data_IF_073420101748
#
_entry.id   IF_073420101748
#
_cell.length_a   1.000
_cell.length_b   1.000
_cell.length_c   1.000
_cell.angle_alpha   90.00
_cell.angle_beta   90.00
_cell.angle_gamma   90.00
#
_symmetry.space_group_name_H-M   'P 1'
#
loop_
_entity.id
_entity.type
_entity.pdbx_description
1 polymer ?
#
# COMPACT_ATOMS: atom_id res chain seq x y z
N UNK A 1 18.81 -20.86 -8.85
CA UNK A 1 18.52 -19.95 -8.50
C UNK A 1 18.07 -18.15 -8.68
N UNK A 2 16.79 -18.05 -9.01
CA UNK A 2 16.12 -17.54 -10.36
C UNK A 2 15.94 -16.67 -8.94
N UNK A 3 16.28 -15.14 -9.22
CA UNK A 3 15.81 -13.74 -8.05
C UNK A 3 14.24 -13.75 -9.19
N UNK A 4 12.91 -13.94 -7.90
CA UNK A 4 11.31 -13.54 -8.67
C UNK A 4 11.37 -12.50 -9.01
N UNK A 5 12.08 -11.40 -8.21
CA UNK A 5 11.80 -10.13 -8.99
C UNK A 5 12.82 -9.75 -9.22
N UNK A 6 13.48 -8.45 -10.87
CA UNK A 6 14.45 -8.01 -10.76
C UNK A 6 15.04 -7.11 -9.62
N UNK A 7 16.33 -6.82 -9.53
CA UNK A 7 16.82 -5.64 -8.63
C UNK A 7 16.26 -4.65 -8.83
N UNK A 8 16.01 -3.46 -8.01
CA UNK A 8 15.83 -2.30 -7.74
C UNK A 8 17.26 -2.10 -8.56
N UNK A 9 16.47 -1.06 -9.54
CA UNK A 9 18.06 -0.09 -10.50
C UNK A 9 18.25 1.08 -9.92
N UNK A 10 18.87 1.69 -9.33
CA UNK A 10 19.40 2.84 -8.80
C UNK A 10 18.60 3.29 -7.96
N UNK A 11 17.71 2.99 -6.59
CA UNK A 11 16.86 3.31 -6.01
C UNK A 11 16.11 4.03 -6.25
N UNK A 12 15.67 4.14 -7.59
CA UNK A 12 13.82 4.64 -8.47
C UNK A 12 13.07 3.32 -8.09
N UNK A 13 12.67 3.43 -7.90
CA UNK A 13 10.71 2.26 -8.10
C UNK A 13 10.67 2.37 -9.25
N UNK A 14 10.95 1.21 -10.20
CA UNK A 14 10.66 1.60 -11.60
C UNK A 14 9.04 1.31 -11.94
N UNK A 15 8.81 2.37 -12.97
CA UNK A 15 7.15 2.87 -13.18
C UNK A 15 6.23 1.76 -13.02
N UNK A 16 6.39 0.77 -13.06
CA UNK A 16 5.54 -0.62 -12.43
C UNK A 16 4.98 -0.96 -11.05
N UNK A 17 5.99 -0.17 -10.14
CA UNK A 17 5.91 -0.24 -8.99
C UNK A 17 4.84 0.85 -8.75
N UNK A 18 5.10 2.03 -9.18
CA UNK A 18 3.74 2.85 -8.82
C UNK A 18 2.51 2.69 -9.56
N UNK A 19 2.33 2.14 -10.45
CA UNK A 19 1.19 0.97 -11.18
C UNK A 19 0.66 0.01 -9.92
N UNK A 20 1.84 -0.81 -10.02
CA UNK A 20 1.08 -1.27 -8.51
C UNK A 20 0.73 -1.55 -7.57
N UNK A 21 1.53 -0.09 -6.74
CA UNK A 21 0.27 0.89 -5.59
C UNK A 21 -0.56 0.99 -5.81
N UNK A 22 -0.76 1.97 -7.13
CA UNK A 22 -2.67 2.09 -7.21
C UNK A 22 -3.14 1.49 -7.46
N UNK A 23 -2.89 -0.16 -8.04
CA UNK A 23 -3.65 -1.38 -7.93
C UNK A 23 -4.12 -1.75 -6.68
N UNK A 24 -2.95 -1.84 -6.12
CA UNK A 24 -3.13 -2.21 -4.59
C UNK A 24 -4.00 -1.52 -3.57
N UNK A 25 -3.83 -0.21 -3.88
CA UNK A 25 -5.12 0.69 -3.10
C UNK A 25 -6.68 0.60 -3.91
N UNK A 26 -6.91 0.63 -4.88
CA UNK A 26 -8.39 0.45 -5.56
C UNK A 26 -8.30 -1.53 -5.40
N UNK A 27 -7.72 -2.02 -4.64
CA UNK A 27 -8.01 -3.53 -4.13
C UNK A 27 -8.51 -3.46 -3.21
N UNK A 28 -7.64 -2.69 -2.56
CA UNK A 28 -8.05 -1.70 -0.31
C UNK A 28 -9.45 -1.43 -0.33
N UNK A 29 -9.53 -0.54 -1.18
CA UNK A 29 -10.80 0.35 -1.16
C UNK A 29 -12.06 -0.72 -1.19
N UNK A 30 -12.02 -1.54 -2.65
CA UNK A 30 -12.87 -2.31 -3.26
C UNK A 30 -13.09 -3.79 -2.04
N UNK A 31 -12.03 -4.24 -1.12
CA UNK A 31 -11.62 -5.03 -0.11
C UNK A 31 -12.93 -5.26 0.65
N UNK A 32 -14.17 -6.11 1.02
CA UNK A 32 -14.85 -6.86 1.23
C UNK A 32 -14.34 -7.57 2.32
N UNK A 33 -14.41 -6.84 4.21
CA UNK A 33 -13.40 -7.23 4.97
C UNK A 33 -13.85 -9.10 5.73
N UNK A 34 -15.08 -9.45 5.26
CA UNK A 34 -15.45 -10.70 5.06
C UNK A 34 -14.64 -11.44 4.29
N UNK A 35 -13.83 -11.42 3.45
CA UNK A 35 -13.10 -12.12 2.62
C UNK A 35 -11.30 -12.01 2.51
N UNK A 36 -10.93 -12.97 2.38
CA UNK A 36 -9.29 -13.05 2.36
C UNK A 36 -8.50 -11.80 1.48
N UNK A 37 -7.61 -11.77 2.12
CA UNK A 37 -6.54 -9.93 1.54
C UNK A 37 -6.54 -10.47 0.01
N UNK A 38 -6.58 -9.22 -0.05
CA UNK A 38 -6.75 -9.13 -1.62
C UNK A 38 -5.68 -9.55 -2.12
N UNK A 39 -5.40 -9.94 -3.45
CA UNK A 39 -4.07 -10.26 -4.15
C UNK A 39 -3.74 -9.29 -5.74
N UNK A 40 -3.03 -8.50 -6.43
CA UNK A 40 -2.78 -8.08 -7.40
C UNK A 40 -2.07 -8.61 -8.03
N UNK A 41 -1.75 -8.97 -9.98
CA UNK A 41 -1.04 -9.29 -10.40
C UNK A 41 -0.10 -8.62 -10.87
N UNK A 42 1.11 -8.54 -10.43
CA UNK A 42 2.46 -8.06 -11.38
C UNK A 42 3.57 -9.03 -11.48
N UNK A 43 3.54 -8.07 -12.78
CA UNK A 43 4.22 -8.94 -13.84
C UNK A 43 3.87 -10.41 -14.14
N UNK A 44 2.45 -11.03 -14.35
CA UNK A 44 2.24 -12.71 -14.30
C UNK A 44 2.17 -12.78 -12.90
N UNK A 45 2.33 -12.51 -12.10
CA UNK A 45 2.32 -12.69 -10.48
C UNK A 45 1.32 -12.61 -9.54
N UNK A 46 0.90 -13.22 -8.93
CA UNK A 46 -0.48 -13.23 -7.89
C UNK A 46 0.63 -12.61 -6.60
N UNK A 47 0.33 -11.31 -5.90
CA UNK A 47 0.72 -10.79 -4.88
C UNK A 47 0.00 -10.10 -3.86
N UNK A 48 -0.29 -10.14 -2.55
CA UNK A 48 -0.67 -9.40 -1.71
C UNK A 48 -0.45 -8.39 -1.56
N UNK A 49 -2.19 -7.60 -1.51
CA UNK A 49 -0.87 -5.52 -1.33
C UNK A 49 -0.48 -5.42 0.00
N UNK A 50 -0.40 -6.84 0.99
CA UNK A 50 0.84 -6.32 2.06
C UNK A 50 2.31 -6.20 1.45
N UNK A 51 2.01 -7.64 0.59
CA UNK A 51 3.50 -7.61 0.09
C UNK A 51 3.99 -6.12 -0.79
N UNK A 52 3.19 -5.79 -1.62
CA UNK A 52 3.69 -4.73 -2.41
C UNK A 52 3.57 -3.23 -1.35
N UNK A 53 3.02 -2.77 -0.51
CA UNK A 53 3.14 -2.11 0.52
C UNK A 53 4.53 -2.63 1.28
N UNK A 54 5.37 -3.20 1.64
CA UNK A 54 6.36 -3.80 2.21
C UNK A 54 7.33 -3.27 1.25
N UNK A 55 6.99 -3.32 0.07
CA UNK A 55 8.26 -3.62 -0.92
C UNK A 55 8.34 -2.18 -0.85
N UNK A 56 7.46 -0.85 -1.26
CA UNK A 56 7.53 0.29 -1.17
C UNK A 56 8.35 1.20 -0.08
N UNK A 57 8.59 0.90 1.08
CA UNK A 57 8.88 1.35 2.36
C UNK A 57 10.14 1.85 2.19
N UNK A 58 10.91 1.53 1.28
CA UNK A 58 12.46 2.18 0.83
C UNK A 58 12.26 3.09 0.20
N UNK A 59 10.81 3.11 -0.90
CA UNK A 59 10.74 4.12 -1.59
C UNK A 59 10.66 5.63 -1.39
N UNK A 60 11.61 6.06 -2.16
CA UNK A 60 11.86 7.84 -1.82
C UNK A 60 10.88 8.35 -2.71
N UNK A 61 10.80 8.32 -4.22
CA UNK A 61 10.32 8.77 -4.55
C UNK A 61 8.67 9.10 -4.54
N UNK A 62 8.44 10.88 -4.53
CA UNK A 62 7.36 11.28 -4.30
C UNK A 62 5.88 10.79 -5.09
N UNK A 63 5.02 10.47 -4.09
CA UNK A 63 3.73 10.66 -4.11
C UNK A 63 3.12 11.25 -5.45
N UNK A 64 2.76 11.11 -6.79
CA UNK A 64 1.71 12.15 -7.07
C UNK A 64 0.47 12.66 -6.30
N UNK A 65 0.29 13.53 -6.55
CA UNK A 65 -0.99 14.33 -6.03
C UNK A 65 -2.25 13.93 -5.66
N UNK A 66 -2.96 13.18 -7.37
CA UNK A 66 -3.96 12.57 -7.35
C UNK A 66 -3.55 10.98 -5.91
N UNK A 67 -2.85 10.14 -6.47
CA UNK A 67 -2.66 9.35 -5.36
C UNK A 67 -2.76 9.46 -4.25
N UNK A 68 -2.20 10.79 -3.36
CA UNK A 68 -2.06 11.23 -1.64
C UNK A 68 -3.51 11.69 -1.73
N UNK A 69 -4.35 12.03 -2.59
CA UNK A 69 -5.76 12.25 -2.43
C UNK A 69 -6.85 11.64 -1.93
N UNK A 70 -6.75 10.77 -2.99
CA UNK A 70 -7.43 9.21 -3.60
C UNK A 70 -6.81 8.34 -1.90
N UNK A 71 -5.80 8.45 -1.24
CA UNK A 71 -5.24 7.51 0.14
C UNK A 71 -5.94 8.90 1.29
N UNK A 72 -6.03 9.58 1.19
CA UNK A 72 -6.86 10.62 2.33
C UNK A 72 -8.42 10.07 2.14
N UNK A 73 -9.08 9.55 0.84
CA UNK A 73 -10.41 9.71 1.32
C UNK A 73 -10.56 7.76 1.64
N UNK A 74 -9.76 7.25 1.10
CA UNK A 74 -9.69 5.64 1.97
C UNK A 74 -9.24 5.59 2.94
N UNK A 75 -8.39 6.36 3.44
CA UNK A 75 -7.96 5.86 4.68
C UNK A 75 -8.44 6.17 5.70
N UNK A 76 -9.42 5.88 6.85
CA UNK A 76 -9.81 7.00 8.32
C UNK A 76 -9.00 7.18 8.81
N UNK A 77 -9.64 8.62 9.09
CA UNK A 77 -9.08 9.66 10.15
C UNK A 77 -8.49 9.40 11.51
N UNK A 78 -8.43 8.22 11.98
CA UNK A 78 -8.35 7.77 12.86
C UNK A 78 -6.54 6.90 12.96
N UNK A 79 -6.63 6.74 11.64
CA UNK A 79 -5.37 6.36 11.35
C UNK A 79 -4.20 7.01 11.09
N UNK A 80 -4.82 7.99 10.04
CA UNK A 80 -4.06 9.29 10.07
C UNK A 80 -3.18 10.07 11.14
N UNK A 81 -2.40 9.77 11.27
CA UNK A 81 -1.13 10.54 12.20
C UNK A 81 -0.95 12.09 11.96
N UNK A 82 -1.92 12.74 12.26
CA UNK A 82 -1.61 14.38 11.37
C UNK A 82 -0.67 14.83 10.92
N UNK A 83 0.60 14.21 11.84
CA UNK A 83 1.65 14.91 11.12
C UNK A 83 2.98 14.25 10.22
N UNK A 84 2.24 13.26 9.37
CA UNK A 84 2.74 12.26 8.48
C UNK A 84 2.74 12.57 7.41
N UNK A 85 1.32 13.70 7.09
CA UNK A 85 0.69 13.32 5.74
C UNK A 85 1.01 15.21 5.17
N UNK A 86 2.48 15.04 4.40
CA UNK A 86 2.94 16.69 4.25
C UNK A 86 2.71 16.26 2.35
N UNK A 87 2.42 17.44 1.89
CA UNK A 87 2.20 17.68 0.42
C UNK A 87 3.84 17.19 -0.34
N UNK A 88 4.55 17.10 0.43
CA UNK A 88 5.84 16.02 -0.16
C UNK A 88 5.71 14.47 0.17
N UNK A 89 5.00 14.39 0.53
CA UNK A 89 5.33 12.51 1.27
C UNK A 89 5.66 11.89 0.36
N UNK A 90 6.53 10.86 0.90
CA UNK A 90 6.86 9.75 -0.36
C UNK A 90 6.16 8.57 -0.35
N UNK A 91 6.52 7.42 -1.41
CA UNK A 91 5.49 6.19 -1.36
C UNK A 91 5.73 5.06 -0.17
N UNK A 92 7.38 5.29 0.30
CA UNK A 92 7.52 4.54 1.56
C UNK A 92 6.46 5.33 3.08
N UNK A 93 6.31 6.92 3.02
CA UNK A 93 5.02 7.09 3.64
C UNK A 93 3.88 6.70 3.33
N UNK A 94 3.26 6.55 2.15
CA UNK A 94 1.82 6.07 1.92
C UNK A 94 1.62 4.61 2.40
N UNK A 95 3.27 3.81 1.50
CA UNK A 95 2.91 2.41 2.05
C UNK A 95 2.74 2.24 3.77
N UNK A 96 3.53 2.90 4.50
CA UNK A 96 3.35 2.84 5.85
C UNK A 96 1.42 3.02 6.30
N UNK A 97 1.24 3.98 5.61
CA UNK A 97 -0.10 4.30 6.62
C UNK A 97 -0.80 3.61 5.58
N UNK A 98 -0.70 2.83 4.30
CA UNK A 98 -1.50 1.80 4.08
C UNK A 98 -1.45 0.62 4.63
N UNK A 99 -0.62 -0.12 5.04
CA UNK A 99 0.08 -0.79 6.09
C UNK A 99 -1.21 -0.97 7.45
N UNK A 100 -0.67 0.49 8.05
CA UNK A 100 -1.59 0.68 9.39
C UNK A 100 -3.09 0.66 9.22
N UNK A 101 -3.74 1.27 7.92
CA UNK A 101 -4.75 1.24 7.34
C UNK A 101 -5.24 -0.64 7.33
N UNK A 102 -4.33 -1.60 6.87
CA UNK A 102 -4.79 -2.54 6.67
C UNK A 102 -4.52 -3.39 7.57
N UNK A 103 -3.69 -3.22 8.47
CA UNK A 103 -3.76 -4.03 10.26
C UNK A 103 -4.78 -3.46 11.04
N UNK A 104 -5.15 -2.27 10.91
CA UNK A 104 -6.26 -1.75 11.96
C UNK A 104 -7.53 -2.20 11.04
N UNK A 105 -8.35 -2.59 9.90
CA UNK A 105 -8.92 -3.16 9.27
C UNK A 105 -9.23 -4.91 9.48
N UNK A 106 -7.98 -5.18 9.17
CA UNK A 106 -7.77 -6.52 10.23
C UNK A 106 -7.92 -6.74 11.44
N UNK A 107 -7.63 -5.59 12.40
CA UNK A 107 -8.28 -6.12 13.67
C UNK A 107 -9.54 -6.04 13.83
N UNK A 108 -10.19 -5.05 13.38
CA UNK A 108 -11.79 -5.29 13.40
C UNK A 108 -12.43 -6.57 12.77
N UNK A 109 -11.96 -7.32 12.02
CA UNK A 109 -12.36 -8.59 11.54
C UNK A 109 -11.93 -9.43 12.63
N UNK A 110 -10.89 -9.69 13.57
CA UNK A 110 -10.95 -10.29 15.26
C UNK A 110 -12.25 -9.41 15.90
N UNK A 111 -13.10 -10.72 15.46
CA UNK A 111 -13.60 -10.88 16.92
C UNK A 111 -12.71 -9.98 18.06
N UNK A 112 -13.85 -9.15 18.74
CA UNK A 112 -13.45 -8.45 20.02
C UNK A 112 -13.45 -9.49 21.09
N UNK A 113 -12.58 -10.91 21.39
CA UNK A 113 -12.41 -11.42 22.00
C UNK A 113 -12.21 -11.02 23.70
N UNK A 114 -13.60 -10.37 24.10
CA UNK A 114 -13.42 -10.29 25.37
C UNK A 114 -13.87 -11.40 26.02
#
# INVERSE_FOLDING_TARGET
MSSLLPPLHDGHAPIYLHHSFQDAVDAYEDWNLETAEPVIAINGKVTRISVVFRRLWSCTDKVPRHTLEALRDIVPSNVIHTGRWKENATFADAAHLMRSALEWRKARRLPAIC
#
